data_IF_694336209155
#
_entry.id   IF_694336209155
#
_cell.length_a   1.000
_cell.length_b   1.000
_cell.length_c   1.000
_cell.angle_alpha   90.00
_cell.angle_beta   90.00
_cell.angle_gamma   90.00
#
_symmetry.space_group_name_H-M   'P 1'
#
loop_
_entity.id
_entity.type
_entity.pdbx_description
1 polymer ?
#
# COMPACT_ATOMS: atom_id res chain seq x y z
N UNK A 1 -12.25 3.17 -13.12
CA UNK A 1 -11.24 3.46 -12.76
C UNK A 1 -10.30 4.54 -13.55
N UNK A 2 -9.09 4.93 -13.05
CA UNK A 2 -8.40 6.08 -13.46
C UNK A 2 -7.04 4.46 -14.33
N UNK A 3 -7.06 3.52 -14.26
CA UNK A 3 -6.11 2.30 -15.02
C UNK A 3 -7.15 1.68 -16.04
N UNK A 4 -6.65 1.73 -17.04
CA UNK A 4 -7.01 0.67 -18.65
C UNK A 4 -7.02 -1.04 -17.65
N UNK A 5 -7.50 -1.72 -18.30
CA UNK A 5 -7.17 -2.86 -17.93
C UNK A 5 -6.16 -3.98 -18.20
N UNK A 6 -5.09 -3.30 -19.35
CA UNK A 6 -3.69 -3.64 -19.94
C UNK A 6 -2.95 -3.03 -18.97
N UNK A 7 -2.94 -1.41 -18.33
CA UNK A 7 -2.59 -0.86 -17.54
C UNK A 7 -2.29 -1.66 -15.95
N UNK A 8 -3.57 -2.49 -15.93
CA UNK A 8 -3.23 -3.26 -14.28
C UNK A 8 -2.73 -4.61 -14.49
N UNK A 9 -2.54 -4.94 -15.73
CA UNK A 9 -2.07 -6.15 -15.86
C UNK A 9 -0.46 -6.70 -16.00
N UNK A 10 0.07 -4.92 -16.96
CA UNK A 10 1.47 -4.53 -16.80
C UNK A 10 2.44 -4.36 -16.00
N UNK A 11 1.85 -4.72 -14.71
CA UNK A 11 2.65 -4.23 -13.35
C UNK A 11 1.95 -4.32 -12.16
N UNK A 12 2.41 -3.67 -10.95
CA UNK A 12 1.87 -3.79 -9.65
C UNK A 12 1.71 -2.23 -9.13
N UNK A 13 0.39 -2.09 -8.43
CA UNK A 13 0.31 -1.19 -7.58
C UNK A 13 1.06 -0.93 -6.40
N UNK A 14 1.28 -0.29 -5.52
CA UNK A 14 1.83 0.15 -4.13
C UNK A 14 0.73 0.37 -3.46
N UNK A 15 0.52 -0.49 -2.26
CA UNK A 15 -0.48 -0.61 -1.37
C UNK A 15 -0.26 0.47 -0.01
N UNK A 16 -1.16 0.69 0.41
CA UNK A 16 -1.18 1.73 1.34
C UNK A 16 -0.32 1.20 2.50
N UNK A 17 0.21 1.63 3.35
CA UNK A 17 0.87 1.24 4.45
C UNK A 17 1.12 1.96 5.31
N UNK A 18 1.05 2.39 6.49
CA UNK A 18 1.08 3.11 7.49
C UNK A 18 2.34 3.32 8.02
N UNK A 19 2.91 4.12 8.40
CA UNK A 19 4.52 4.79 9.02
C UNK A 19 5.17 4.47 7.78
N UNK A 20 4.67 4.15 6.16
CA UNK A 20 5.71 3.22 4.99
C UNK A 20 5.29 4.13 3.74
N UNK A 21 4.35 4.21 3.15
CA UNK A 21 3.41 4.59 1.99
C UNK A 21 3.41 5.66 2.13
N UNK A 22 4.20 6.51 2.45
CA UNK A 22 4.78 8.30 2.46
C UNK A 22 4.75 8.81 1.08
N UNK A 23 4.95 10.19 1.20
CA UNK A 23 5.23 10.88 -0.57
C UNK A 23 6.50 10.04 -0.81
N UNK A 24 7.42 10.34 -0.22
CA UNK A 24 9.29 9.95 -0.49
C UNK A 24 9.24 8.42 -0.89
N UNK A 25 8.42 7.15 -0.50
CA UNK A 25 8.08 6.03 -0.85
C UNK A 25 7.09 5.88 -1.89
N UNK A 26 6.26 6.81 -1.89
CA UNK A 26 5.17 6.82 -3.21
C UNK A 26 5.69 7.11 -4.79
N UNK A 27 6.67 8.23 -4.55
CA UNK A 27 7.41 8.81 -5.80
C UNK A 27 8.18 7.68 -6.20
N UNK A 28 9.30 7.40 -5.00
CA UNK A 28 10.59 6.40 -5.59
C UNK A 28 9.93 5.37 -6.05
N UNK A 29 8.53 4.44 -5.66
CA UNK A 29 8.21 3.45 -5.97
C UNK A 29 7.57 3.28 -8.01
N UNK A 30 6.78 4.69 -7.79
CA UNK A 30 6.67 5.33 -9.07
C UNK A 30 7.83 5.20 -10.24
N UNK A 31 8.92 5.97 -9.60
CA UNK A 31 10.13 5.95 -10.51
C UNK A 31 10.64 4.73 -11.12
N UNK A 32 10.75 3.70 -9.86
CA UNK A 32 10.61 2.37 -10.23
C UNK A 32 9.50 1.25 -11.18
N UNK A 33 8.73 1.96 -11.69
CA UNK A 33 7.84 0.91 -12.48
C UNK A 33 6.43 0.95 -11.56
N UNK A 34 6.42 1.26 -10.50
CA UNK A 34 4.78 0.70 -10.05
C UNK A 34 3.32 1.85 -10.78
N UNK A 35 2.48 1.32 -11.29
CA UNK A 35 1.68 1.33 -11.86
C UNK A 35 0.88 2.36 -10.98
N UNK A 36 0.83 2.57 -10.17
CA UNK A 36 0.00 3.75 -9.17
C UNK A 36 0.40 3.57 -7.95
N UNK A 37 -0.23 4.43 -7.05
CA UNK A 37 -0.32 3.97 -5.33
C UNK A 37 -1.33 4.85 -4.78
N UNK A 38 -1.13 3.92 -3.23
CA UNK A 38 -2.14 4.31 -2.71
C UNK A 38 -1.64 5.22 -1.32
N UNK A 39 -1.39 6.43 -0.86
CA UNK A 39 -1.39 7.05 0.66
C UNK A 39 -1.53 6.69 1.77
N UNK A 40 -0.98 6.86 2.76
CA UNK A 40 -1.58 6.47 4.29
C UNK A 40 -2.82 6.48 4.52
N UNK A 41 -3.48 5.88 5.11
CA UNK A 41 -4.56 5.96 5.58
C UNK A 41 -5.35 7.10 6.57
N UNK A 42 -5.90 7.64 6.33
CA UNK A 42 -6.24 9.31 7.01
C UNK A 42 -7.37 8.80 7.46
N UNK A 43 -7.76 9.30 9.15
CA UNK A 43 -8.90 9.05 9.91
C UNK A 43 -10.07 10.04 8.97
N UNK A 44 -11.05 10.02 8.51
CA UNK A 44 -12.20 10.60 8.17
C UNK A 44 -12.93 11.57 9.54
N UNK A 45 -13.14 10.94 10.69
CA UNK A 45 -13.23 12.06 11.98
C UNK A 45 -12.13 13.11 12.57
N UNK A 46 -10.77 12.48 12.10
CA UNK A 46 -9.57 13.36 12.23
C UNK A 46 -9.61 14.44 11.13
N UNK A 47 -9.97 14.27 9.57
CA UNK A 47 -9.96 15.33 8.49
C UNK A 47 -11.23 15.86 9.04
N UNK A 48 -12.60 15.32 9.27
CA UNK A 48 -14.01 16.38 9.61
C UNK A 48 -13.53 17.63 10.91
N UNK A 49 -12.36 16.87 11.56
CA UNK A 49 -12.13 17.80 12.68
C UNK A 49 -10.79 19.07 12.14
N UNK A 50 -10.37 19.09 11.30
CA UNK A 50 -9.48 19.45 10.41
C UNK A 50 -7.91 19.25 11.57
N UNK A 51 -7.99 18.10 11.57
CA UNK A 51 -6.51 17.23 12.57
C UNK A 51 -5.71 17.57 11.29
N UNK A 52 -4.28 18.38 11.47
CA UNK A 52 -3.42 18.60 10.90
C UNK A 52 -2.81 17.17 10.43
N UNK A 53 -2.53 15.94 11.30
CA UNK A 53 -1.49 14.76 10.68
C UNK A 53 -2.39 14.35 9.97
N UNK A 54 -4.54 13.77 10.45
CA UNK A 54 -5.04 13.52 9.32
C UNK A 54 -5.07 13.94 7.79
N UNK A 55 -4.45 15.36 7.54
CA UNK A 55 -4.71 16.31 6.32
C UNK A 55 -3.30 16.14 5.71
N UNK A 56 -1.93 15.94 6.50
CA UNK A 56 -0.62 15.96 5.93
C UNK A 56 -0.43 14.33 5.11
N UNK A 57 -1.15 13.57 5.84
CA UNK A 57 -1.31 11.94 4.99
C UNK A 57 -2.19 12.21 3.92
N UNK A 58 -3.07 12.60 3.48
CA UNK A 58 -3.58 13.57 1.92
C UNK A 58 -2.58 13.79 1.35
N UNK A 59 -1.31 14.54 1.66
CA UNK A 59 -0.66 15.50 0.29
C UNK A 59 -0.12 14.04 -1.02
N UNK A 60 -0.41 14.91 -2.20
CA UNK A 60 0.25 13.82 -3.02
C UNK A 60 1.29 14.87 -4.04
N UNK A 61 1.72 14.57 -4.87
CA UNK A 61 2.55 15.20 -6.32
C UNK A 61 2.53 14.79 -7.22
N UNK A 62 2.83 15.09 -8.22
CA UNK A 62 2.37 15.17 -9.60
C UNK A 62 3.19 13.55 -10.18
N UNK A 63 4.59 13.60 -9.21
CA UNK A 63 5.50 12.78 -9.43
C UNK A 63 5.02 11.49 -9.33
N UNK A 64 3.82 10.89 -8.26
CA UNK A 64 3.18 9.70 -7.93
C UNK A 64 1.97 9.32 -8.41
N UNK A 65 1.41 10.17 -9.80
CA UNK A 65 0.60 10.02 -10.46
C UNK A 65 0.09 8.64 -11.02
N UNK A 66 -0.66 7.95 -11.33
CA UNK A 66 -2.01 7.80 -10.82
C UNK A 66 -1.62 7.82 -9.28
N UNK A 67 -1.99 8.31 -8.45
CA UNK A 67 -2.04 8.15 -6.73
C UNK A 67 -3.92 8.38 -5.91
N UNK A 68 -3.76 7.61 -5.27
CA UNK A 68 -5.32 7.82 -4.30
C UNK A 68 -5.00 7.82 -2.65
N UNK A 69 -5.70 8.59 -2.87
CA UNK A 69 -5.49 9.24 -0.76
C UNK A 69 -6.55 7.96 -0.23
N UNK A 70 -6.04 7.42 1.06
CA UNK A 70 -7.28 6.16 2.08
C UNK A 70 -7.67 6.99 2.99
N UNK A 71 -8.74 6.66 3.28
CA UNK A 71 -9.71 7.03 4.28
C UNK A 71 -10.49 5.94 5.10
N UNK A 72 -10.52 5.97 6.41
CA UNK A 72 -11.04 4.93 7.23
C UNK A 72 -11.67 5.93 8.44
N UNK A 73 -12.95 5.26 8.54
CA UNK A 73 -13.97 5.19 9.78
C UNK A 73 -15.27 4.27 9.56
N UNK A 74 -16.10 4.70 9.94
CA UNK A 74 -17.31 3.53 10.23
C UNK A 74 -18.46 4.22 10.32
N UNK A 75 -18.66 6.33 10.30
CA UNK A 75 -20.12 6.64 10.25
C UNK A 75 -20.37 7.53 8.96
N UNK A 76 -21.21 6.84 8.07
CA UNK A 76 -21.50 6.81 6.63
C UNK A 76 -21.36 8.85 6.43
N UNK A 77 -21.85 9.31 7.15
CA UNK A 77 -22.25 10.79 6.83
C UNK A 77 -20.70 11.48 7.13
N UNK A 78 -20.30 11.08 8.19
CA UNK A 78 -18.41 11.18 8.47
C UNK A 78 -17.69 11.19 6.91
N UNK A 79 -17.77 9.73 6.70
CA UNK A 79 -17.15 9.61 5.41
C UNK A 79 -17.37 10.05 4.92
N UNK A 80 -18.20 10.65 4.25
CA UNK A 80 -18.94 10.94 2.94
C UNK A 80 -18.36 12.46 3.06
N UNK A 81 -18.72 13.44 4.47
CA UNK A 81 -17.94 14.90 4.75
C UNK A 81 -16.62 14.67 4.11
N UNK A 82 -15.80 13.75 4.38
CA UNK A 82 -14.19 13.61 4.84
C UNK A 82 -13.77 13.83 2.50
N UNK A 83 -14.51 13.09 2.35
CA UNK A 83 -14.33 13.08 0.57
C UNK A 83 -14.14 15.19 0.14
N UNK A 84 -14.82 16.11 0.64
CA UNK A 84 -14.79 17.20 0.25
C UNK A 84 -13.59 17.79 0.48
N UNK A 85 -12.33 17.48 1.46
CA UNK A 85 -11.67 18.22 2.02
C UNK A 85 -10.33 16.89 0.88
N UNK A 86 -10.68 15.48 1.07
CA UNK A 86 -9.37 14.90 0.12
C UNK A 86 -9.61 15.60 -1.15
N UNK A 87 -10.73 16.22 -1.78
CA UNK A 87 -10.22 17.24 -3.10
C UNK A 87 -9.34 17.99 -3.25
N UNK A 88 -9.19 18.56 -2.04
CA UNK A 88 -8.40 19.86 -2.30
C UNK A 88 -6.87 19.12 -2.14
N UNK A 89 -6.54 17.90 -2.20
CA UNK A 89 -5.40 17.35 -2.68
C UNK A 89 -5.47 16.78 -4.06
N UNK A 90 -6.71 16.92 -4.66
CA UNK A 90 -6.63 16.11 -6.12
C UNK A 90 -5.90 15.12 -6.86
N UNK A 91 -6.85 14.12 -5.88
CA UNK A 91 -6.60 12.53 -5.20
C UNK A 91 -6.82 12.01 -6.99
N UNK A 92 -6.51 10.88 -7.85
CA UNK A 92 -6.86 10.25 -8.95
C UNK A 92 -7.98 9.44 -8.47
N UNK A 93 -8.08 9.12 -7.45
CA UNK A 93 -9.34 8.53 -6.65
C UNK A 93 -9.61 8.33 -5.10
N UNK A 94 -10.18 7.78 -4.38
CA UNK A 94 -10.63 7.50 -3.01
C UNK A 94 -10.87 6.24 -2.60
N UNK A 95 -9.49 5.83 -1.88
CA UNK A 95 -9.98 4.43 -1.52
C UNK A 95 -10.51 4.32 -0.09
N UNK A 96 -11.39 3.38 0.31
CA UNK A 96 -11.99 3.23 1.74
C UNK A 96 -11.58 2.10 2.23
N UNK A 97 -10.97 2.24 3.55
CA UNK A 97 -10.00 1.19 4.45
C UNK A 97 -10.65 0.51 5.03
N UNK A 98 -11.14 -0.94 4.75
CA UNK A 98 -12.00 -1.97 5.39
C UNK A 98 -10.56 -3.21 5.31
N UNK A 99 -9.69 -2.82 5.80
CA UNK A 99 -8.87 -4.33 5.68
C UNK A 99 -7.47 -3.55 7.25
N UNK A 100 -7.70 -2.93 7.51
CA UNK A 100 -6.54 -2.31 8.58
C UNK A 100 -6.78 -3.45 9.86
N UNK A 101 -6.25 -4.49 10.54
CA UNK A 101 -6.29 -5.06 11.85
C UNK A 101 -5.71 -4.21 12.98
N UNK A 102 -5.64 -3.03 12.84
CA UNK A 102 -4.84 -2.52 13.90
C UNK A 102 -5.81 -2.15 14.95
N UNK A 103 -5.36 -2.55 16.59
CA UNK A 103 -6.73 -2.15 17.72
C UNK A 103 -7.04 -0.77 17.47
N UNK A 104 -6.38 0.15 17.19
CA UNK A 104 -6.83 2.01 17.05
C UNK A 104 -7.74 2.19 16.22
N UNK A 105 -7.79 1.23 15.00
CA UNK A 105 -8.71 1.62 13.83
C UNK A 105 -9.73 0.42 14.46
N UNK A 106 -9.56 -1.00 13.84
CA UNK A 106 -10.65 -1.71 14.36
C UNK A 106 -11.56 -1.52 15.62
N UNK A 107 -11.00 -1.12 16.45
CA UNK A 107 -11.41 -0.83 18.02
C UNK A 107 -12.54 0.15 18.06
N UNK A 108 -12.38 1.08 17.10
CA UNK A 108 -13.27 2.14 17.06
C UNK A 108 -14.25 1.78 15.70
N UNK A 109 -14.65 0.70 15.18
CA UNK A 109 -15.19 0.44 14.34
C UNK A 109 -15.03 0.61 13.01
N UNK A 110 -13.59 1.02 12.44
CA UNK A 110 -13.11 1.04 11.11
C UNK A 110 -12.73 0.49 10.57
N UNK A 111 -12.32 0.03 9.37
CA UNK A 111 -11.17 -1.00 8.84
C UNK A 111 -11.78 -2.35 8.96
N UNK A 112 -10.85 -3.45 9.21
CA UNK A 112 -11.28 -4.84 9.15
C UNK A 112 -12.28 -4.72 10.05
N UNK A 113 -13.11 -3.62 11.09
CA UNK A 113 -14.28 -4.18 11.93
C UNK A 113 -15.54 -3.86 10.75
N UNK A 114 -15.16 -3.76 9.68
CA UNK A 114 -16.81 -3.04 8.86
C UNK A 114 -16.77 -4.53 8.32
N UNK A 115 -15.76 -5.23 8.08
CA UNK A 115 -16.19 -6.81 7.66
C UNK A 115 -17.01 -7.21 8.37
N UNK A 116 -17.40 -7.09 9.58
CA UNK A 116 -18.32 -7.65 10.58
C UNK A 116 -19.85 -6.69 10.57
N UNK A 117 -20.36 -6.13 9.83
CA UNK A 117 -20.97 -4.89 9.51
C UNK A 117 -21.23 -4.55 7.91
N UNK A 118 -20.89 -6.14 6.74
CA UNK A 118 -21.07 -5.72 5.73
C UNK A 118 -22.34 -4.39 5.00
N UNK A 119 -23.70 -4.67 5.73
CA UNK A 119 -24.74 -3.81 5.06
C UNK A 119 -24.16 -2.01 5.48
N UNK A 120 -23.37 -1.81 6.39
CA UNK A 120 -23.36 -0.30 6.72
C UNK A 120 -21.61 0.16 6.18
N UNK A 121 -20.96 -1.20 6.09
CA UNK A 121 -19.51 -0.97 4.64
C UNK A 121 -20.18 -1.19 2.99
N UNK A 122 -21.42 -1.05 2.93
CA UNK A 122 -21.52 -0.81 1.41
C UNK A 122 -22.70 0.74 1.75
N UNK A 123 -23.04 0.73 2.73
CA UNK A 123 -24.10 2.19 3.14
C UNK A 123 -22.40 3.31 3.12
N UNK A 124 -21.28 2.96 3.44
CA UNK A 124 -20.63 3.90 3.12
C UNK A 124 -19.82 4.19 1.84
N UNK A 125 -19.69 3.37 1.44
CA UNK A 125 -19.60 3.08 0.30
C UNK A 125 -20.60 4.06 -0.81
N UNK A 126 -21.69 3.52 -0.90
CA UNK A 126 -22.95 4.72 -1.27
C UNK A 126 -22.98 5.87 -1.05
N UNK A 127 -22.64 6.29 0.12
CA UNK A 127 -22.57 7.63 0.60
C UNK A 127 -21.55 8.75 0.30
N UNK A 128 -20.55 7.96 0.17
CA UNK A 128 -19.29 8.57 -0.72
C UNK A 128 -19.23 8.19 -2.10
N UNK A 129 -19.72 7.57 -2.49
CA UNK A 129 -20.18 7.54 -4.11
C UNK A 129 -20.78 8.74 -5.14
N UNK A 130 -21.28 8.97 -3.99
CA UNK A 130 -23.01 9.97 -4.36
C UNK A 130 -22.26 11.52 -4.63
N UNK A 131 -21.10 11.60 -3.63
CA UNK A 131 -20.41 13.35 -3.05
C UNK A 131 -19.50 12.97 -3.63
N UNK A 132 -18.43 12.04 -4.08
CA UNK A 132 -17.33 11.66 -4.86
C UNK A 132 -17.42 12.41 -6.03
N UNK A 133 -16.51 12.60 -6.67
CA UNK A 133 -16.26 13.75 -8.24
C UNK A 133 -15.69 12.51 -8.65
N UNK A 134 -14.81 11.68 -7.73
CA UNK A 134 -13.37 10.73 -8.22
C UNK A 134 -13.90 9.36 -8.05
N UNK A 135 -13.24 8.64 -8.82
CA UNK A 135 -13.79 6.93 -8.47
C UNK A 135 -13.30 6.63 -6.59
N UNK A 136 -14.49 5.96 -6.24
CA UNK A 136 -14.04 5.53 -5.25
C UNK A 136 -14.04 3.63 -5.30
N UNK A 137 -12.82 3.40 -4.17
CA UNK A 137 -12.11 2.64 -4.58
C UNK A 137 -12.19 1.68 -2.83
N UNK A 138 -12.27 0.00 -3.10
CA UNK A 138 -12.22 -0.22 -1.49
C UNK A 138 -11.31 -1.61 -1.71
N UNK A 139 -10.32 -1.42 -0.08
CA UNK A 139 -9.36 -2.23 -0.09
C UNK A 139 -9.51 -2.75 1.81
N UNK A 140 -9.73 -4.10 1.49
CA UNK A 140 -10.39 -5.00 2.72
C UNK A 140 -9.83 -6.18 2.68
N UNK A 141 -9.77 -7.03 3.51
CA UNK A 141 -9.16 -8.45 3.68
C UNK A 141 -10.25 -9.60 3.76
N UNK A 142 -9.89 -11.07 3.56
CA UNK A 142 -10.51 -12.15 3.17
C UNK A 142 -11.90 -12.44 4.05
N UNK A 143 -11.34 -12.12 5.97
CA UNK A 143 -12.33 -11.67 6.92
C UNK A 143 -12.07 -11.46 8.02
N UNK A 144 -13.34 -11.63 9.15
CA UNK A 144 -12.64 -11.49 10.72
C UNK A 144 -11.54 -12.06 10.83
N UNK A 145 -11.73 -13.77 10.91
CA UNK A 145 -11.05 -14.74 11.03
C UNK A 145 -11.70 -16.03 10.42
N UNK A 146 -11.42 -16.98 10.63
CA UNK A 146 -11.43 -18.25 9.47
C UNK A 146 -12.84 -18.86 9.30
N UNK A 147 -13.57 -18.24 10.29
CA UNK A 147 -14.98 -18.95 10.50
C UNK A 147 -16.07 -17.77 10.08
N UNK A 148 -15.10 -16.60 9.76
CA UNK A 148 -15.95 -15.54 9.43
C UNK A 148 -15.33 -15.02 7.80
N UNK A 149 -15.22 -15.35 6.91
CA UNK A 149 -14.74 -15.33 5.77
C UNK A 149 -15.60 -14.66 4.85
N UNK A 150 -15.84 -13.63 4.84
CA UNK A 150 -16.87 -12.62 3.87
C UNK A 150 -16.89 -11.92 3.10
N UNK A 151 -15.35 -12.09 2.76
CA UNK A 151 -14.83 -11.20 1.28
C UNK A 151 -15.55 -11.07 0.28
N UNK A 152 -16.13 -12.06 -0.39
CA UNK A 152 -16.79 -12.63 -1.74
C UNK A 152 -18.43 -11.59 -1.63
N UNK A 153 -19.09 -12.16 -0.48
CA UNK A 153 -20.13 -11.40 -0.33
C UNK A 153 -19.86 -9.75 -0.03
N UNK A 154 -19.11 -9.36 0.59
CA UNK A 154 -19.01 -7.69 0.80
C UNK A 154 -18.62 -7.23 -0.52
N UNK A 155 -17.58 -7.97 -0.89
CA UNK A 155 -17.02 -6.85 -2.46
C UNK A 155 -18.05 -7.07 -3.54
N UNK A 156 -19.30 -7.66 -3.96
CA UNK A 156 -20.55 -7.70 -4.28
C UNK A 156 -21.30 -6.40 -3.90
N UNK A 157 -21.51 -6.46 -2.62
CA UNK A 157 -22.54 -5.55 -1.89
C UNK A 157 -21.88 -3.95 -2.16
N UNK A 158 -19.94 -3.90 -2.10
CA UNK A 158 -19.66 -2.72 -2.46
C UNK A 158 -19.84 -2.71 -3.87
N UNK A 159 -19.61 -3.19 -4.88
CA UNK A 159 -19.90 -3.02 -6.09
C UNK A 159 -21.28 -2.51 -6.57
N UNK A 160 -22.30 -3.12 -6.16
CA UNK A 160 -23.56 -2.24 -6.11
C UNK A 160 -23.88 -1.30 -5.50
N UNK A 161 -23.02 -0.88 -4.42
CA UNK A 161 -23.05 0.52 -3.62
C UNK A 161 -22.34 1.81 -4.49
N UNK A 162 -21.58 1.30 -5.64
CA UNK A 162 -21.42 1.55 -6.62
C UNK A 162 -19.59 2.48 -6.71
N UNK A 163 -18.73 1.05 -5.89
CA UNK A 163 -17.60 1.28 -5.94
C UNK A 163 -17.04 0.84 -7.58
N UNK A 164 -15.99 1.47 -7.87
CA UNK A 164 -14.87 1.34 -8.89
C UNK A 164 -14.32 0.28 -9.01
N UNK A 165 -13.20 0.10 -7.92
CA UNK A 165 -12.52 -1.24 -7.79
C UNK A 165 -12.52 -1.67 -6.39
N UNK A 166 -12.08 -3.26 -6.31
CA UNK A 166 -12.03 -3.79 -5.16
C UNK A 166 -10.68 -4.25 -4.84
N UNK A 167 -9.72 -4.41 -3.59
CA UNK A 167 -8.49 -4.73 -3.59
C UNK A 167 -8.95 -5.87 -2.29
N UNK A 168 -8.37 -7.30 -2.70
CA UNK A 168 -8.74 -8.04 -1.56
C UNK A 168 -7.01 -8.59 -1.08
N UNK A 169 -7.11 -8.21 0.02
CA UNK A 169 -5.89 -8.76 0.88
C UNK A 169 -6.19 -9.92 1.25
N UNK A 170 -5.57 -11.37 0.87
CA UNK A 170 -5.93 -13.15 1.04
C UNK A 170 -5.63 -13.00 2.76
N UNK A 171 -6.06 -12.43 3.23
CA UNK A 171 -5.62 -12.98 4.63
C UNK A 171 -7.07 -12.28 6.26
N UNK A 172 -7.11 -12.81 6.67
CA UNK A 172 -8.58 -12.64 7.78
C UNK A 172 -7.51 -11.53 9.05
N UNK A 173 -8.27 -10.26 8.97
CA UNK A 173 -8.02 -9.78 10.20
C UNK A 173 -7.27 -10.32 11.43
N UNK A 174 -7.39 -11.47 12.03
CA UNK A 174 -7.19 -12.43 13.13
C UNK A 174 -5.69 -13.12 12.86
N UNK A 175 -5.40 -13.47 11.34
CA UNK A 175 -4.11 -13.68 10.84
C UNK A 175 -2.75 -13.00 10.71
N UNK A 176 -3.72 -11.81 10.88
CA UNK A 176 -2.77 -10.27 10.74
C UNK A 176 -1.75 -10.23 9.60
N UNK A 177 -0.39 -10.90 9.43
CA UNK A 177 -0.01 -10.62 8.24
C UNK A 177 0.97 -12.39 8.64
N UNK A 178 0.49 -13.40 9.52
CA UNK A 178 0.89 -14.81 9.18
C UNK A 178 0.48 -15.55 7.83
N UNK A 179 1.43 -16.26 7.56
CA UNK A 179 1.35 -17.15 5.89
C UNK A 179 0.05 -18.17 6.06
N UNK A 180 0.23 -19.31 4.77
CA UNK A 180 0.02 -18.59 4.14
C UNK A 180 -1.06 -17.18 3.88
N UNK A 181 -1.22 -16.47 2.22
CA UNK A 181 -1.91 -16.10 1.82
C UNK A 181 -2.93 -16.79 1.17
N UNK A 182 -4.31 -16.86 1.24
CA UNK A 182 -5.70 -17.44 0.82
C UNK A 182 -5.73 -16.71 -0.63
N UNK A 183 -5.54 -17.33 -1.83
CA UNK A 183 -5.64 -17.13 -3.36
C UNK A 183 -6.83 -17.95 -3.60
N UNK A 184 -7.70 -18.71 -2.36
CA UNK A 184 -9.07 -19.09 -3.54
C UNK A 184 -10.32 -18.31 -2.78
N UNK A 185 -9.71 -17.22 -1.64
CA UNK A 185 -10.68 -16.28 -1.47
C UNK A 185 -10.60 -15.13 -2.21
N UNK A 186 -9.12 -14.82 -2.94
CA UNK A 186 -9.25 -13.75 -3.72
C UNK A 186 -9.87 -14.18 -5.41
N UNK A 187 -9.76 -15.79 -6.12
CA UNK A 187 -10.72 -15.72 -6.76
C UNK A 187 -12.31 -16.05 -6.92
N UNK A 188 -12.30 -16.47 -5.51
CA UNK A 188 -13.78 -16.46 -4.79
C UNK A 188 -14.63 -14.91 -5.20
N UNK A 189 -14.07 -13.59 -4.70
CA UNK A 189 -14.35 -12.75 -4.86
C UNK A 189 -14.61 -12.24 -7.01
N UNK A 190 -13.00 -12.37 -7.57
CA UNK A 190 -12.98 -12.12 -8.83
C UNK A 190 -14.38 -12.99 -9.30
N UNK A 191 -14.63 -14.22 -9.15
CA UNK A 191 -15.58 -14.71 -9.79
C UNK A 191 -17.29 -14.10 -9.60
N UNK A 192 -17.47 -13.90 -8.55
CA UNK A 192 -18.85 -12.64 -7.65
C UNK A 192 -18.54 -11.54 -8.19
N UNK A 193 -17.48 -10.93 -8.50
CA UNK A 193 -17.96 -8.79 -8.85
C UNK A 193 -17.69 -9.21 -10.38
N UNK A 194 -18.73 -8.19 -11.08
CA UNK A 194 -18.54 -8.49 -12.28
C UNK A 194 -18.52 -7.90 -13.19
N UNK A 195 -18.75 -6.55 -12.65
CA UNK A 195 -18.93 -4.93 -13.68
C UNK A 195 -17.18 -4.24 -13.25
N UNK A 196 -16.17 -4.46 -12.21
CA UNK A 196 -15.52 -3.96 -12.01
C UNK A 196 -14.04 -4.82 -11.62
N UNK A 197 -13.07 -3.97 -11.65
CA UNK A 197 -11.74 -5.01 -11.39
C UNK A 197 -11.72 -5.42 -10.02
N UNK A 198 -10.98 -6.29 -9.95
CA UNK A 198 -10.35 -7.12 -8.55
C UNK A 198 -8.67 -6.91 -8.63
N UNK A 199 -8.68 -6.23 -6.99
CA UNK A 199 -6.99 -6.51 -7.48
C UNK A 199 -6.40 -7.20 -6.45
N UNK A 200 -5.73 -8.28 -6.56
CA UNK A 200 -5.01 -8.98 -5.45
C UNK A 200 -3.97 -8.49 -5.61
N UNK A 201 -3.79 -8.83 -3.76
CA UNK A 201 -2.88 -8.58 -2.50
C UNK A 201 -2.57 -9.89 -1.99
N UNK A 202 -1.34 -9.60 -0.81
CA UNK A 202 -0.57 -10.82 -0.21
C UNK A 202 0.66 -11.26 -0.69
N UNK A 203 1.36 -11.13 -0.06
CA UNK A 203 2.80 -11.99 -0.50
C UNK A 203 3.73 -11.95 -2.12
N UNK A 204 3.24 -10.93 -2.64
CA UNK A 204 3.34 -10.27 -3.91
C UNK A 204 5.17 -9.92 -3.37
N UNK A 205 6.38 -10.68 -3.61
CA UNK A 205 7.80 -9.86 -3.69
C UNK A 205 8.26 -10.18 -4.46
N UNK A 206 8.30 -11.01 -5.78
CA UNK A 206 8.77 -10.87 -6.99
C UNK A 206 7.86 -10.86 -8.30
N UNK A 207 8.65 -11.16 -9.61
CA UNK A 207 7.51 -11.28 -10.55
C UNK A 207 6.67 -12.89 -10.91
N UNK A 208 7.68 -13.85 -9.74
CA UNK A 208 6.62 -14.84 -10.08
C UNK A 208 5.45 -15.01 -8.91
N UNK A 209 6.21 -14.66 -8.21
CA UNK A 209 4.85 -14.42 -7.22
C UNK A 209 3.95 -13.87 -7.59
N UNK A 210 4.00 -12.28 -8.56
CA UNK A 210 2.76 -11.79 -8.85
C UNK A 210 2.39 -12.29 -10.59
N UNK A 211 2.69 -13.34 -11.27
CA UNK A 211 2.26 -14.30 -11.98
C UNK A 211 1.44 -15.47 -11.42
N UNK A 212 1.83 -15.87 -9.92
CA UNK A 212 1.05 -16.99 -9.64
C UNK A 212 -0.09 -16.46 -9.26
N UNK A 213 -0.22 -15.14 -8.98
CA UNK A 213 -1.67 -14.60 -8.42
C UNK A 213 -2.38 -14.35 -9.51
N UNK A 214 -1.97 -13.77 -10.39
CA UNK A 214 -2.96 -14.14 -11.62
C UNK A 214 -3.19 -15.25 -12.07
N UNK A 215 -2.23 -16.23 -12.16
CA UNK A 215 -2.78 -17.35 -12.62
C UNK A 215 -3.99 -17.59 -12.04
N UNK A 216 -3.61 -18.05 -10.18
CA UNK A 216 -4.39 -18.58 -9.24
C UNK A 216 -5.79 -18.08 -9.35
N UNK A 217 -5.90 -16.83 -9.21
CA UNK A 217 -6.89 -15.92 -8.89
C UNK A 217 -7.85 -15.19 -10.38
N UNK A 218 -7.35 -15.29 -11.36
CA UNK A 218 -7.62 -14.22 -12.56
C UNK A 218 -7.85 -12.89 -11.96
N UNK A 219 -7.47 -12.17 -11.07
CA UNK A 219 -7.58 -10.76 -10.84
C UNK A 219 -7.03 -10.39 -11.69
N UNK A 220 -7.33 -9.42 -11.95
CA UNK A 220 -7.38 -7.82 -13.31
C UNK A 220 -6.05 -7.12 -13.01
N UNK A 221 -5.62 -6.90 -11.70
CA UNK A 221 -4.64 -6.18 -11.47
C UNK A 221 -3.58 -7.17 -9.67
N UNK A 222 -3.08 -6.32 -9.27
CA UNK A 222 -1.96 -6.34 -8.16
C UNK A 222 -1.68 -5.53 -7.87
N UNK A 223 -1.29 -6.01 -6.29
CA UNK A 223 -0.74 -4.96 -5.61
C UNK A 223 0.25 -5.15 -4.32
N UNK A 224 1.50 -4.76 -4.23
CA UNK A 224 2.46 -5.05 -3.80
C UNK A 224 2.38 -4.37 -2.00
N UNK A 225 2.75 -4.80 -1.45
CA UNK A 225 2.89 -4.28 0.15
C UNK A 225 4.13 -4.46 0.83
N UNK A 226 4.54 -5.55 1.24
CA UNK A 226 6.05 -5.50 2.33
C UNK A 226 6.79 -5.94 1.28
N UNK A 227 6.64 -6.31 0.22
CA UNK A 227 7.61 -6.73 -0.76
C UNK A 227 8.28 -5.81 -1.52
N UNK A 228 7.94 -4.23 -0.86
CA UNK A 228 8.65 -3.56 -1.54
C UNK A 228 9.54 -2.59 -0.49
N UNK A 229 9.36 -3.09 0.65
CA UNK A 229 10.17 -2.69 1.66
C UNK A 229 11.76 -2.82 1.67
N UNK A 230 12.24 -1.38 1.47
CA UNK A 230 13.62 -1.36 0.78
C UNK A 230 13.83 -2.10 -0.61
N UNK A 231 12.89 -2.26 -1.23
CA UNK A 231 13.53 -2.87 -2.40
C UNK A 231 12.12 -2.13 -3.89
N UNK A 232 12.42 -0.95 -3.70
CA UNK A 232 11.73 -0.18 -5.15
C UNK A 232 11.53 -0.62 -6.74
N UNK A 233 12.86 -1.49 -6.59
CA UNK A 233 12.89 -1.88 -8.21
C UNK A 233 12.28 -3.08 -8.08
N UNK A 234 11.38 -3.74 -7.08
CA UNK A 234 10.67 -5.01 -7.34
C UNK A 234 9.33 -4.46 -8.11
N UNK A 235 8.91 -3.52 -8.49
CA UNK A 235 8.12 -2.62 -9.59
C UNK A 235 8.31 -2.70 -10.93
N UNK A 236 9.74 -2.54 -11.16
CA UNK A 236 10.30 -3.15 -12.26
C UNK A 236 10.67 -4.74 -12.54
N UNK A 237 10.94 -5.22 -11.63
CA UNK A 237 11.12 -7.08 -11.94
C UNK A 237 9.85 -7.75 -11.90
N UNK A 238 9.06 -6.74 -11.33
CA UNK A 238 7.31 -7.50 -11.51
C UNK A 238 7.27 -7.04 -13.42
N UNK A 239 7.22 -5.94 -13.85
CA UNK A 239 6.79 -5.54 -14.80
C UNK A 239 7.54 -6.30 -16.25
N UNK A 240 8.63 -6.74 -15.93
CA UNK A 240 9.46 -7.42 -16.53
C UNK A 240 9.05 -8.38 -16.82
N UNK A 241 8.87 -9.58 -15.42
CA UNK A 241 8.73 -10.94 -15.65
C UNK A 241 7.62 -11.05 -16.10
N UNK A 242 5.76 -10.10 -15.86
CA UNK A 242 4.96 -10.03 -16.69
C UNK A 242 4.71 -10.19 -18.08
N UNK A 243 5.67 -9.35 -18.37
CA UNK A 243 6.24 -8.85 -20.23
C UNK A 243 6.91 -9.72 -20.65
N UNK A 244 7.89 -10.56 -20.23
CA UNK A 244 9.03 -11.08 -21.11
C UNK A 244 9.42 -12.78 -20.40
N UNK A 245 8.48 -12.88 -19.30
CA UNK A 245 9.32 -13.86 -18.23
C UNK A 245 10.69 -14.03 -17.28
N UNK A 246 11.07 -13.16 -17.74
CA UNK A 246 12.98 -12.55 -17.71
C UNK A 246 12.74 -12.50 -15.71
N UNK A 247 13.57 -13.16 -15.17
CA UNK A 247 14.04 -12.81 -13.82
C UNK A 247 14.93 -11.62 -13.49
N UNK A 248 14.48 -10.66 -13.36
CA UNK A 248 15.84 -9.58 -13.09
C UNK A 248 16.49 -9.55 -11.87
N UNK A 249 17.75 -9.60 -11.29
CA UNK A 249 18.50 -9.64 -10.24
C UNK A 249 17.94 -8.33 -9.43
N UNK A 250 18.70 -8.84 -7.93
CA UNK A 250 18.65 -7.47 -7.38
C UNK A 250 19.38 -6.57 -7.65
N UNK A 251 19.28 -4.93 -7.77
CA UNK A 251 20.76 -4.27 -8.20
C UNK A 251 22.36 -4.50 -6.90
N UNK A 252 23.21 -4.53 -7.17
CA UNK A 252 24.38 -4.52 -6.70
C UNK A 252 24.07 -3.94 -5.51
N UNK A 253 25.21 -3.68 -4.06
CA UNK A 253 24.78 -3.21 -3.56
C UNK A 253 24.88 -1.72 -3.31
N UNK A 254 26.12 -1.06 -3.91
CA UNK A 254 26.33 -0.23 -4.77
C UNK A 254 25.02 0.76 -4.43
N UNK A 255 24.27 0.10 -5.57
CA UNK A 255 23.20 0.60 -6.07
C UNK A 255 21.92 1.27 -4.73
N UNK A 256 21.64 -0.17 -4.48
CA UNK A 256 20.71 -0.16 -3.69
C UNK A 256 21.60 0.44 -2.55
N UNK A 257 22.48 1.36 -1.94
CA UNK A 257 22.82 1.99 -0.94
C UNK A 257 22.47 3.56 -1.39
N UNK A 258 22.93 3.87 -2.88
CA UNK A 258 22.62 4.90 -3.30
C UNK A 258 20.81 5.64 -3.54
N UNK A 259 20.16 3.97 -4.10
CA UNK A 259 18.94 3.97 -3.71
C UNK A 259 18.01 4.69 -1.87
N UNK A 260 18.49 3.84 -1.22
CA UNK A 260 18.55 3.95 -0.17
C UNK A 260 18.58 5.41 0.64
N UNK A 261 20.06 6.27 0.22
CA UNK A 261 20.03 7.71 0.33
C UNK A 261 19.32 8.29 -0.62
N UNK A 262 18.95 8.29 -1.85
CA UNK A 262 17.92 9.08 -2.20
C UNK A 262 16.93 9.09 -1.78
N UNK A 263 16.11 8.00 -0.89
CA UNK A 263 14.79 7.75 -0.64
C UNK A 263 14.70 8.18 1.16
N UNK A 264 16.19 8.21 1.94
CA UNK A 264 16.17 8.79 3.20
C UNK A 264 16.20 10.41 2.77
N UNK A 265 17.05 11.10 1.68
CA UNK A 265 16.81 12.34 1.80
C UNK A 265 15.86 13.30 1.55
N UNK A 266 14.99 12.30 0.46
CA UNK A 266 13.54 12.78 0.08
C UNK A 266 12.95 12.70 1.37
N UNK A 267 12.99 11.63 2.26
CA UNK A 267 11.98 11.70 3.53
C UNK A 267 12.04 12.76 4.32
N UNK A 268 13.56 13.12 4.85
CA UNK A 268 14.13 14.16 5.59
C UNK A 268 13.46 16.03 5.09
N UNK A 269 13.73 15.68 3.30
CA UNK A 269 12.55 17.08 2.58
C UNK A 269 11.52 16.99 3.05
N UNK A 270 10.91 16.22 3.06
CA UNK A 270 9.55 15.93 3.26
C UNK A 270 8.77 16.40 4.23
N UNK A 271 9.79 15.70 5.47
CA UNK A 271 9.11 15.74 7.00
C UNK A 271 10.05 16.27 7.88
N UNK A 272 11.14 17.17 7.72
CA UNK A 272 11.95 17.55 8.17
C UNK A 272 12.94 17.53 8.87
N UNK A 273 14.06 17.27 9.00
CA UNK A 273 15.21 16.47 9.77
C UNK A 273 15.00 15.89 11.29
N UNK A 274 14.40 16.50 11.97
CA UNK A 274 14.05 15.36 13.45
C UNK A 274 12.79 14.46 12.99
N UNK A 275 11.96 14.30 11.79
CA UNK A 275 11.09 13.55 12.07
C UNK A 275 11.46 12.58 10.97
N UNK A 276 12.10 13.10 10.37
CA UNK A 276 12.47 12.40 8.97
C UNK A 276 13.83 11.33 9.37
N UNK A 277 15.09 11.72 9.95
CA UNK A 277 15.95 10.59 10.71
C UNK A 277 15.49 9.85 11.72
N UNK A 278 14.35 9.94 12.38
CA UNK A 278 13.90 8.97 13.07
C UNK A 278 12.96 8.13 12.11
N UNK A 279 12.33 8.60 11.53
CA UNK A 279 11.51 7.65 10.86
C UNK A 279 12.78 6.82 9.81
N UNK A 280 13.86 7.75 9.07
CA UNK A 280 15.28 6.60 8.59
C UNK A 280 16.00 5.39 9.09
N UNK A 281 15.64 5.56 10.77
CA UNK A 281 16.16 4.17 11.62
C UNK A 281 15.51 2.84 11.08
N UNK A 282 14.03 3.14 10.39
CA UNK A 282 13.61 1.73 10.04
C UNK A 282 13.62 1.89 8.40
N UNK A 283 13.33 2.90 8.14
CA UNK A 283 13.15 3.01 6.22
C UNK A 283 14.59 1.95 5.96
N UNK A 284 15.59 2.70 6.60
CA UNK A 284 17.00 2.52 6.00
C UNK A 284 17.48 1.31 6.24
N UNK A 285 17.15 0.70 7.17
CA UNK A 285 17.26 -0.84 7.55
C UNK A 285 16.95 -1.94 7.02
N UNK A 286 15.31 -2.05 5.93
CA UNK A 286 14.95 -2.70 5.06
C UNK A 286 16.15 -2.66 4.20
N UNK A 287 17.02 -2.35 3.54
CA UNK A 287 17.75 -1.93 2.14
C UNK A 287 19.29 -2.92 2.15
N UNK A 288 19.36 -3.11 4.14
CA UNK A 288 20.18 -3.90 3.94
C UNK A 288 20.07 -5.37 4.47
N UNK A 289 19.09 -5.79 3.21
CA UNK A 289 18.51 -7.60 3.45
C UNK A 289 19.84 -8.35 2.67
N UNK A 290 20.19 -9.69 3.46
CA UNK A 290 20.93 -10.51 2.26
C UNK A 290 22.35 -9.75 2.26
N UNK A 291 22.85 -8.89 2.79
CA UNK A 291 24.22 -8.62 3.02
C UNK A 291 24.96 -9.12 4.25
N UNK A 292 25.93 -9.16 3.86
CA UNK A 292 27.02 -10.20 5.32
C UNK A 292 26.90 -8.58 6.57
N UNK A 293 26.98 -8.95 7.45
CA UNK A 293 27.13 -8.12 8.89
C UNK A 293 26.18 -7.13 9.09
N UNK A 294 24.97 -7.56 8.43
CA UNK A 294 23.71 -7.01 8.31
C UNK A 294 22.93 -6.76 9.77
N UNK A 295 23.34 -7.71 10.87
CA UNK A 295 22.56 -7.43 12.02
C UNK A 295 23.67 -6.27 12.40
N UNK A 296 25.01 -5.92 12.26
CA UNK A 296 25.69 -4.63 13.11
C UNK A 296 25.24 -3.31 12.34
N UNK A 297 24.81 -3.12 10.93
CA UNK A 297 24.41 -1.92 10.85
C UNK A 297 23.28 -2.02 11.06
N UNK A 298 22.33 -3.00 11.03
CA UNK A 298 21.07 -2.36 11.22
C UNK A 298 20.89 -1.77 12.99
N UNK A 299 21.72 -2.12 13.73
CA UNK A 299 22.00 -1.82 14.96
C UNK A 299 22.56 -0.13 15.12
N UNK A 300 23.35 -0.35 13.98
CA UNK A 300 23.93 1.30 13.79
C UNK A 300 22.50 2.40 13.64
N UNK A 301 22.00 1.53 12.18
CA UNK A 301 20.35 2.54 11.78
C UNK A 301 19.74 2.84 12.69
N UNK A 302 19.97 1.69 13.47
CA UNK A 302 18.73 2.28 15.04
C UNK A 302 18.95 3.60 16.01
N UNK A 303 20.35 3.70 15.93
CA UNK A 303 20.55 5.12 16.04
C UNK A 303 20.89 6.27 15.67
N UNK A 304 20.38 6.46 14.46
CA UNK A 304 20.54 7.42 13.70
C UNK A 304 20.35 8.78 14.55
N UNK A 305 21.42 9.43 14.01
CA UNK A 305 21.01 11.16 14.66
C UNK A 305 21.45 12.22 13.10
N UNK A 306 22.11 11.64 11.97
CA UNK A 306 22.17 12.55 11.01
C UNK A 306 22.27 11.93 9.82
N UNK A 307 22.08 12.52 8.53
CA UNK A 307 22.28 12.29 7.34
C UNK A 307 23.81 11.40 7.13
N UNK A 308 24.30 12.42 7.30
CA UNK A 308 26.50 12.14 7.20
C UNK A 308 26.78 10.68 7.97
N UNK A 309 25.69 10.22 8.77
CA UNK A 309 26.03 8.74 9.68
C UNK A 309 25.69 7.77 8.49
N UNK A 310 24.27 8.26 8.09
CA UNK A 310 23.97 7.15 7.00
C UNK A 310 24.37 6.98 5.58
N UNK A 311 25.41 7.83 5.35
CA UNK A 311 26.08 8.00 4.09
C UNK A 311 27.43 7.26 4.62
N UNK A 312 27.99 7.18 5.91
CA UNK A 312 29.19 6.55 6.24
C UNK A 312 28.89 5.48 6.60
N UNK A 313 27.55 4.96 7.33
CA UNK A 313 27.24 3.65 7.11
C UNK A 313 26.68 2.73 5.46
N UNK A 314 26.29 3.72 4.69
CA UNK A 314 26.27 3.23 3.37
C UNK A 314 27.41 2.59 2.81
N UNK A 315 28.23 3.50 3.44
CA UNK A 315 29.94 3.21 2.73
C UNK A 315 30.30 1.98 3.21
N UNK A 316 30.59 1.67 4.38
CA UNK A 316 30.84 0.58 5.29
C UNK A 316 30.09 -0.63 4.96
N UNK A 317 28.76 -0.71 4.24
CA UNK A 317 28.14 -1.63 4.27
C UNK A 317 28.80 -2.22 2.65
N UNK A 318 28.68 -1.17 1.75
CA UNK A 318 29.65 -1.52 0.02
C UNK A 318 30.65 -2.11 0.44
N UNK A 319 32.07 -1.59 1.13
CA UNK A 319 33.21 -2.13 1.85
C UNK A 319 32.84 -3.60 1.95
N UNK A 320 32.05 -3.68 2.72
CA UNK A 320 31.91 -5.20 3.63
C UNK A 320 31.38 -5.88 2.32
N UNK A 321 30.56 -5.44 1.28
CA UNK A 321 30.12 -6.40 0.65
C UNK A 321 31.03 -6.77 -0.63
N UNK A 322 32.20 -6.11 -0.74
CA UNK A 322 33.14 -6.37 -1.71
C UNK A 322 34.35 -7.39 -1.29
N UNK A 323 34.61 -7.41 0.04
CA UNK A 323 34.96 -8.68 0.48
C UNK A 323 34.30 -10.20 0.80
#
# INVERSE_FOLDING_TARGET
MYLSAEKLKSGALLAPMAGVADRSMRELCMEFGAIGCIGEMASSKGISMNDRKSSELLSLSDAERPAGVQIFGDVPEIMAKAIETCMKYSPDFIDINMGCPAPKVAGNGGGSALMKRPELAAEIVAQCVKVSPVPITVKMRAGWDAENINAPELAVLCEQAGAAAITVHGRTRKQMYAPPVDLDVIAEVKRRVKSIPVIGNGDIVDGKSAADMFAKTNCDGIMVGRGALGRPWVFTQISEYLKSGNVLPDPPVDERMDIMLRHISALIANKGDYIGIREARKHSSWYIRDIHGAAAFRRELGTLESFEQLESIAKKVVESAAE
#
